data_IF_813190210118
#
_entry.id   IF_813190210118
#
_cell.length_a   1.000
_cell.length_b   1.000
_cell.length_c   1.000
_cell.angle_alpha   90.00
_cell.angle_beta   90.00
_cell.angle_gamma   90.00
#
_symmetry.space_group_name_H-M   'P 1'
#
loop_
_entity.id
_entity.type
_entity.pdbx_description
1 polymer ?
#
# COMPACT_ATOMS: atom_id res chain seq x y z
N UNK A 1 53.36 9.36 -6.60
CA UNK A 1 52.57 10.53 -6.48
C UNK A 1 50.75 9.07 -7.28
N UNK A 2 50.25 9.05 -5.76
CA UNK A 2 48.71 7.96 -5.38
C UNK A 2 47.79 9.14 -6.29
N UNK A 3 47.35 9.00 -7.55
CA UNK A 3 46.22 9.59 -8.04
C UNK A 3 44.78 8.57 -6.90
N UNK A 4 44.51 9.12 -6.28
CA UNK A 4 43.05 8.93 -5.78
C UNK A 4 42.31 9.30 -6.94
N UNK A 5 41.97 8.43 -7.57
CA UNK A 5 40.39 8.41 -8.27
C UNK A 5 39.52 8.65 -7.47
N UNK A 6 38.78 9.86 -6.97
CA UNK A 6 38.02 10.05 -6.84
C UNK A 6 36.41 9.64 -7.14
N UNK A 7 35.99 8.21 -7.04
CA UNK A 7 34.71 8.25 -7.48
C UNK A 7 33.82 9.32 -7.60
N UNK A 8 33.27 9.50 -8.39
CA UNK A 8 32.07 10.52 -8.36
C UNK A 8 30.95 10.14 -7.18
N UNK A 9 31.17 10.82 -6.31
CA UNK A 9 29.83 11.02 -5.61
C UNK A 9 28.67 10.82 -6.02
N UNK A 10 27.67 9.87 -6.10
CA UNK A 10 26.80 9.23 -6.86
C UNK A 10 25.71 10.22 -6.39
N UNK A 11 25.69 11.23 -6.41
CA UNK A 11 24.66 12.47 -6.16
C UNK A 11 23.43 11.70 -5.92
N UNK A 12 22.63 11.57 -5.08
CA UNK A 12 21.64 10.93 -4.67
C UNK A 12 20.60 11.02 -5.75
N UNK A 13 20.24 10.29 -6.66
CA UNK A 13 18.74 11.03 -7.58
C UNK A 13 17.75 11.84 -6.63
N UNK A 14 17.67 12.15 -7.43
CA UNK A 14 16.36 13.62 -7.36
C UNK A 14 15.14 12.90 -6.53
N UNK A 15 14.33 12.65 -6.19
CA UNK A 15 13.02 12.23 -6.64
C UNK A 15 12.37 12.62 -7.37
N UNK A 16 12.00 11.33 -8.10
CA UNK A 16 10.97 11.78 -9.66
C UNK A 16 9.40 12.50 -8.69
N UNK A 17 9.37 13.69 -9.09
CA UNK A 17 8.05 14.40 -8.52
C UNK A 17 7.62 14.78 -9.69
N UNK A 18 5.99 14.11 -9.86
CA UNK A 18 5.04 14.72 -10.88
C UNK A 18 3.92 14.88 -10.63
N UNK A 19 3.75 15.99 -11.39
CA UNK A 19 1.69 16.17 -11.40
C UNK A 19 1.06 15.67 -12.17
N UNK A 20 0.02 14.54 -11.57
CA UNK A 20 -0.63 14.07 -12.74
C UNK A 20 -2.28 13.88 -12.26
N UNK A 21 -2.82 13.62 -13.56
CA UNK A 21 -4.37 13.87 -13.49
C UNK A 21 -4.85 12.58 -12.53
N UNK A 22 -5.91 13.06 -11.72
CA UNK A 22 -6.14 12.27 -10.18
C UNK A 22 -6.74 10.79 -10.83
N UNK A 23 -7.35 10.89 -12.21
CA UNK A 23 -8.12 9.70 -12.51
C UNK A 23 -7.17 8.78 -12.84
N UNK A 24 -5.56 8.99 -13.24
CA UNK A 24 -4.80 8.11 -13.73
C UNK A 24 -4.36 7.12 -12.93
N UNK A 25 -4.46 7.75 -11.56
CA UNK A 25 -3.95 7.44 -10.11
C UNK A 25 -4.78 5.81 -9.54
N UNK A 26 -4.44 5.24 -10.48
CA UNK A 26 -5.45 3.86 -9.62
C UNK A 26 -4.76 2.91 -8.67
N UNK A 27 -5.68 2.69 -7.50
CA UNK A 27 -5.50 1.97 -6.41
C UNK A 27 -5.39 0.16 -6.38
N UNK A 28 -4.84 -0.30 -5.60
CA UNK A 28 -4.43 -1.87 -5.53
C UNK A 28 -4.60 -2.24 -4.61
N UNK A 29 -5.61 -1.78 -3.36
CA UNK A 29 -5.98 -1.93 -2.21
C UNK A 29 -7.62 -1.46 -1.77
N UNK A 30 -8.06 -2.15 -0.96
CA UNK A 30 -9.83 -1.37 -0.69
C UNK A 30 -8.99 -0.34 0.30
N UNK A 31 -9.96 1.10 -0.03
CA UNK A 31 -9.20 1.96 1.37
C UNK A 31 -10.30 1.68 2.71
N UNK A 32 -9.46 1.94 3.51
CA UNK A 32 -10.43 2.68 4.55
C UNK A 32 -11.40 4.01 4.62
N UNK A 33 -12.45 3.66 4.64
CA UNK A 33 -13.17 5.22 4.08
C UNK A 33 -12.95 5.59 5.93
N UNK A 34 -12.89 4.79 6.60
CA UNK A 34 -12.33 5.95 8.47
C UNK A 34 -11.45 7.12 7.90
N UNK A 35 -10.70 6.52 7.58
CA UNK A 35 -9.33 7.61 7.39
C UNK A 35 -9.46 8.44 5.95
N UNK A 36 -10.16 8.54 5.45
CA UNK A 36 -9.98 9.37 3.87
C UNK A 36 -10.98 10.34 4.43
N UNK A 37 -12.02 11.32 5.08
CA UNK A 37 -12.49 11.98 5.47
C UNK A 37 -11.96 12.92 6.78
N UNK A 38 -11.11 12.71 7.69
CA UNK A 38 -10.51 13.12 8.69
C UNK A 38 -9.64 14.08 8.21
N UNK A 39 -8.84 12.94 6.61
CA UNK A 39 -7.45 13.67 6.17
C UNK A 39 -8.10 14.73 4.39
N UNK A 40 -9.40 14.45 4.25
CA UNK A 40 -9.57 15.24 3.30
C UNK A 40 -9.61 16.79 3.95
N UNK A 41 -10.23 17.36 5.23
CA UNK A 41 -10.72 18.22 6.31
C UNK A 41 -9.40 18.80 6.59
N UNK A 42 -7.98 17.97 6.55
CA UNK A 42 -7.13 18.40 7.09
C UNK A 42 -6.35 18.79 6.12
N UNK A 43 -6.10 18.68 5.09
CA UNK A 43 -5.48 18.80 3.49
C UNK A 43 -6.12 20.23 3.33
N UNK A 44 -7.46 20.26 3.08
CA UNK A 44 -8.33 21.82 3.23
C UNK A 44 -8.12 22.81 3.97
N UNK A 45 -7.43 22.49 5.37
CA UNK A 45 -7.75 23.28 7.26
C UNK A 45 -5.97 23.78 6.66
N UNK A 46 -5.20 23.21 6.13
CA UNK A 46 -3.54 22.99 5.69
C UNK A 46 -3.32 23.75 4.51
N UNK A 47 -4.20 23.01 3.69
CA UNK A 47 -3.32 24.54 2.09
C UNK A 47 -2.54 23.43 1.75
N UNK A 48 -1.80 22.10 2.00
CA UNK A 48 -0.24 21.58 1.61
C UNK A 48 -0.70 20.21 1.64
N UNK A 49 -0.03 19.62 0.66
CA UNK A 49 0.40 18.31 0.42
C UNK A 49 1.47 18.09 1.21
N UNK A 50 1.38 17.86 2.20
CA UNK A 50 2.95 17.46 3.19
C UNK A 50 3.79 16.31 2.42
N UNK A 51 2.80 15.16 2.00
CA UNK A 51 3.97 13.85 1.64
C UNK A 51 3.38 13.27 0.64
N UNK A 52 3.80 13.42 -0.80
CA UNK A 52 2.94 13.08 -1.86
C UNK A 52 3.05 11.83 -1.35
N UNK A 53 1.64 11.12 -2.22
CA UNK A 53 1.55 9.83 -2.82
C UNK A 53 2.33 9.36 -3.33
N UNK A 54 2.97 7.82 -3.22
CA UNK A 54 4.20 7.35 -4.02
C UNK A 54 3.50 6.40 -5.33
N UNK A 55 3.28 6.61 -6.50
CA UNK A 55 2.86 5.62 -7.50
C UNK A 55 3.92 5.18 -8.29
N UNK A 56 3.56 3.96 -9.04
CA UNK A 56 4.76 3.40 -10.29
C UNK A 56 3.63 3.36 -11.47
N UNK A 57 4.15 3.67 -13.03
CA UNK A 57 4.00 3.07 -14.07
C UNK A 57 2.98 2.04 -14.22
N UNK A 58 1.71 1.91 -14.97
CA UNK A 58 1.51 0.42 -14.58
C UNK A 58 1.49 -0.01 -16.06
N UNK A 59 2.49 -1.61 -15.67
CA UNK A 59 2.60 -2.05 -17.00
C UNK A 59 1.60 -2.68 -17.62
N UNK A 60 1.89 -2.64 -19.25
CA UNK A 60 1.12 -3.63 -20.05
C UNK A 60 0.24 -2.74 -20.10
N UNK A 61 -0.53 -1.39 -19.53
CA UNK A 61 -1.95 -1.04 -19.30
C UNK A 61 -2.34 -1.00 -20.65
N UNK A 62 -3.66 -1.49 -20.67
CA UNK A 62 -4.53 -1.46 -22.12
C UNK A 62 -5.31 0.20 -22.44
N UNK A 63 -5.41 1.12 -21.46
CA UNK A 63 -5.31 1.84 -21.82
C UNK A 63 -4.41 3.05 -22.35
N UNK A 64 -2.94 2.88 -21.83
CA UNK A 64 -1.84 3.27 -22.29
C UNK A 64 -1.95 3.38 -23.97
N UNK A 65 -1.66 4.37 -24.98
CA UNK A 65 -1.38 4.81 -26.42
C UNK A 65 -2.59 4.94 -26.77
N UNK A 66 -2.72 4.97 -28.04
CA UNK A 66 -4.33 5.58 -29.15
C UNK A 66 -4.72 6.93 -27.82
N UNK A 67 -3.27 7.84 -27.97
CA UNK A 67 -3.84 9.17 -27.60
C UNK A 67 -3.97 9.44 -25.51
N UNK A 68 -4.24 8.39 -24.90
CA UNK A 68 -4.32 8.05 -23.78
C UNK A 68 -2.71 8.20 -22.80
N UNK A 69 -2.54 8.56 -21.74
CA UNK A 69 -1.26 8.86 -20.87
C UNK A 69 -1.68 7.31 -19.81
N UNK A 70 -0.64 6.29 -19.93
CA UNK A 70 -0.59 5.44 -19.13
C UNK A 70 -1.21 5.36 -17.39
N UNK A 71 -1.40 5.15 -16.77
CA UNK A 71 -2.65 5.07 -15.36
C UNK A 71 -0.84 4.37 -14.61
N UNK A 72 -1.16 4.98 -13.58
CA UNK A 72 -0.60 4.86 -12.71
C UNK A 72 -0.71 3.57 -11.20
N UNK A 73 -0.20 3.20 -10.69
CA UNK A 73 -0.56 2.15 -9.33
C UNK A 73 0.04 2.77 -8.32
N UNK A 74 -0.95 3.26 -7.04
CA UNK A 74 -0.56 3.91 -6.22
C UNK A 74 -0.06 2.77 -4.92
N UNK A 75 1.68 2.79 -4.88
CA UNK A 75 1.85 2.03 -3.90
C UNK A 75 1.77 2.95 -2.41
N UNK A 76 1.92 3.71 -2.24
CA UNK A 76 1.90 4.16 -0.77
C UNK A 76 0.59 5.64 -1.27
N UNK A 77 -0.03 5.81 -0.49
CA UNK A 77 -0.83 7.51 -0.06
C UNK A 77 -2.05 7.23 -0.57
N UNK A 78 -2.75 5.93 -0.86
CA UNK A 78 -4.16 5.64 -1.48
C UNK A 78 -5.27 6.48 -0.90
N UNK A 79 -5.30 6.77 0.38
CA UNK A 79 -6.42 7.77 0.84
C UNK A 79 -6.33 9.76 0.83
N UNK A 80 -4.68 9.84 0.32
CA UNK A 80 -4.59 11.06 0.00
C UNK A 80 -5.19 11.50 -1.34
N UNK A 81 -4.71 10.14 -2.07
CA UNK A 81 -5.51 10.82 -3.56
C UNK A 81 -7.25 10.43 -3.52
N UNK A 82 -7.68 9.48 -2.88
CA UNK A 82 -8.76 9.54 -2.74
C UNK A 82 -9.61 11.13 -1.99
N UNK A 83 -8.93 11.49 -0.83
CA UNK A 83 -9.22 12.72 -0.35
C UNK A 83 -9.39 13.83 -1.60
N UNK A 84 -7.83 14.24 -1.86
CA UNK A 84 -7.69 14.79 -2.92
C UNK A 84 -8.97 14.84 -4.28
N UNK A 85 -9.38 13.61 -4.71
CA UNK A 85 -10.37 13.25 -5.26
C UNK A 85 -11.71 14.07 -5.11
N UNK A 86 -12.02 13.78 -3.33
CA UNK A 86 -13.53 13.62 -2.83
C UNK A 86 -13.37 15.50 -3.15
N UNK A 87 -12.31 16.54 -2.70
CA UNK A 87 -12.23 17.97 -2.69
C UNK A 87 -11.95 18.17 -3.94
N UNK A 88 -12.56 17.44 -5.18
CA UNK A 88 -12.15 17.34 -6.56
C UNK A 88 -11.41 18.86 -7.16
N UNK A 89 -10.18 17.73 -6.48
CA UNK A 89 -8.94 18.54 -7.20
C UNK A 89 -8.72 17.65 -8.41
N UNK A 90 -8.28 17.74 -9.61
CA UNK A 90 -8.04 17.34 -10.81
C UNK A 90 -6.90 16.76 -11.24
N UNK A 91 -5.75 17.33 -10.15
CA UNK A 91 -4.33 16.77 -10.06
C UNK A 91 -3.89 16.58 -8.78
N UNK A 92 -2.89 15.75 -9.29
CA UNK A 92 -2.40 15.20 -7.29
C UNK A 92 -0.72 15.32 -7.48
N UNK A 93 0.36 15.83 -6.97
CA UNK A 93 1.43 15.65 -6.97
C UNK A 93 2.13 14.21 -6.33
N UNK A 94 2.47 13.62 -6.98
CA UNK A 94 2.88 12.50 -6.93
C UNK A 94 4.34 11.74 -6.82
N UNK A 95 5.16 10.75 -6.30
CA UNK A 95 6.49 10.48 -6.81
C UNK A 95 6.56 9.81 -7.39
N UNK A 96 7.26 9.71 -8.53
CA UNK A 96 6.98 8.35 -9.36
C UNK A 96 7.98 7.27 -8.74
N UNK A 97 8.38 6.09 -8.69
CA UNK A 97 9.50 5.06 -8.42
C UNK A 97 9.34 3.91 -9.20
N UNK A 98 10.34 3.09 -9.47
CA UNK A 98 10.38 1.70 -10.43
C UNK A 98 9.61 0.76 -9.53
N UNK A 99 9.02 0.06 -9.91
CA UNK A 99 8.52 -1.02 -8.99
C UNK A 99 9.25 -2.39 -8.83
N UNK A 100 10.73 -2.13 -8.25
CA UNK A 100 11.21 -3.20 -8.40
C UNK A 100 12.72 -2.87 -7.27
N UNK A 101 13.06 -3.93 -6.60
CA UNK A 101 14.39 -3.65 -6.06
C UNK A 101 15.70 -2.81 -6.24
N UNK A 102 16.11 -2.01 -5.66
CA UNK A 102 16.54 -2.00 -4.38
C UNK A 102 15.19 -0.77 -3.86
N UNK A 103 14.60 -0.23 -5.20
CA UNK A 103 13.50 1.37 -4.79
C UNK A 103 12.65 1.43 -4.21
N UNK A 104 11.84 -0.17 -4.36
CA UNK A 104 10.78 -0.89 -3.75
C UNK A 104 10.48 -2.19 -3.19
N UNK A 105 11.04 -2.93 -2.45
CA UNK A 105 10.31 -3.77 -2.18
C UNK A 105 9.11 -4.69 -1.22
N UNK A 106 8.54 -5.28 -1.71
CA UNK A 106 7.38 -5.63 -1.54
C UNK A 106 7.04 -6.91 -0.57
N UNK A 107 6.29 -6.36 0.50
CA UNK A 107 6.02 -6.99 1.64
C UNK A 107 4.36 -7.04 1.79
N UNK A 108 4.32 -8.20 3.03
CA UNK A 108 2.98 -8.80 3.64
C UNK A 108 2.70 -8.16 4.33
N UNK A 109 1.41 -6.74 5.15
CA UNK A 109 0.88 -7.04 6.27
C UNK A 109 -0.15 -8.48 6.26
N UNK A 110 0.00 -8.69 7.88
CA UNK A 110 -0.52 -9.72 8.49
C UNK A 110 -1.78 -8.89 9.58
N UNK A 111 -3.24 -9.69 9.67
CA UNK A 111 -4.35 -8.90 10.17
C UNK A 111 -4.40 -9.70 11.69
N UNK A 112 -4.34 -8.80 12.85
CA UNK A 112 -4.51 -8.59 13.66
C UNK A 112 -6.03 -8.43 14.49
N UNK A 113 -6.74 -9.29 14.24
CA UNK A 113 -8.37 -9.21 14.89
C UNK A 113 -8.32 -9.29 16.04
N UNK A 114 -9.56 -8.25 16.96
CA UNK A 114 -9.38 -8.35 18.16
C UNK A 114 -11.78 -7.65 18.12
N UNK A 115 -12.31 -8.11 19.44
CA UNK A 115 -13.21 -7.43 19.77
C UNK A 115 -14.50 -8.60 18.91
N UNK A 116 -13.98 -9.53 18.22
CA UNK A 116 -14.57 -10.85 17.71
C UNK A 116 -14.71 -11.85 18.58
N UNK A 117 -15.83 -12.57 19.41
CA UNK A 117 -15.69 -13.44 19.77
C UNK A 117 -15.69 -14.66 19.05
N UNK A 118 -14.42 -15.98 19.75
CA UNK A 118 -13.80 -16.63 19.12
C UNK A 118 -14.30 -18.01 17.64
N UNK A 119 -16.00 -18.02 17.89
CA UNK A 119 -16.67 -18.61 18.12
C UNK A 119 -17.58 -17.78 16.22
N UNK A 120 -17.91 -16.45 16.64
CA UNK A 120 -18.41 -16.40 15.34
C UNK A 120 -17.66 -15.71 15.20
N UNK A 121 -15.96 -15.68 14.89
CA UNK A 121 -15.19 -15.54 13.69
C UNK A 121 -14.88 -16.49 13.11
N UNK A 122 -15.05 -17.88 13.83
CA UNK A 122 -14.92 -19.10 12.97
C UNK A 122 -15.73 -19.39 12.12
N UNK A 123 -17.15 -19.66 12.81
CA UNK A 123 -18.28 -19.65 12.21
C UNK A 123 -18.60 -18.66 10.39
N UNK A 124 -18.09 -17.70 10.91
CA UNK A 124 -18.35 -16.95 9.74
C UNK A 124 -17.45 -17.36 8.46
N UNK A 125 -15.96 -17.68 9.10
CA UNK A 125 -15.22 -18.22 8.00
C UNK A 125 -15.71 -19.33 7.46
N UNK A 126 -15.87 -20.16 8.19
CA UNK A 126 -15.97 -21.75 7.61
C UNK A 126 -17.57 -21.70 6.38
N UNK A 127 -18.13 -20.59 6.79
CA UNK A 127 -19.52 -20.18 6.06
C UNK A 127 -19.58 -19.70 4.67
N UNK A 128 -17.61 -19.28 4.52
CA UNK A 128 -17.50 -18.64 2.80
C UNK A 128 -17.51 -19.81 1.98
N UNK A 129 -18.04 -19.42 1.06
CA UNK A 129 -18.45 -20.81 -0.08
C UNK A 129 -17.11 -20.89 -1.12
N UNK A 130 -16.19 -21.53 -1.33
CA UNK A 130 -15.35 -21.62 -2.24
C UNK A 130 -14.30 -22.16 -1.40
N UNK A 131 -14.03 -21.64 0.54
CA UNK A 131 -12.95 -22.02 1.06
C UNK A 131 -13.30 -23.57 1.48
N UNK A 132 -11.91 -24.07 2.31
CA UNK A 132 -11.85 -25.16 2.88
C UNK A 132 -10.87 -24.71 3.80
N UNK A 133 -11.55 -24.82 5.17
CA UNK A 133 -10.55 -24.53 6.65
C UNK A 133 -10.27 -26.10 7.39
N UNK A 134 -8.82 -26.40 7.46
CA UNK A 134 -8.16 -27.01 8.06
C UNK A 134 -7.61 -26.95 9.54
N UNK A 135 -7.80 -27.49 10.19
CA UNK A 135 -6.84 -28.24 11.87
C UNK A 135 -5.36 -27.53 11.09
N UNK A 136 -4.42 -27.82 11.11
CA UNK A 136 -3.02 -27.67 11.03
C UNK A 136 -1.97 -27.08 12.35
N UNK A 137 -1.16 -27.51 11.91
CA UNK A 137 0.53 -27.09 12.38
C UNK A 137 0.88 -26.10 12.01
N UNK A 138 1.66 -24.71 12.94
CA UNK A 138 2.21 -23.79 12.59
C UNK A 138 3.07 -23.75 11.36
N UNK A 139 4.11 -25.17 11.81
CA UNK A 139 5.17 -25.36 10.79
C UNK A 139 4.63 -25.66 9.04
N UNK A 140 3.65 -26.45 9.21
CA UNK A 140 2.70 -27.10 7.99
C UNK A 140 2.25 -25.89 7.63
N UNK A 141 1.41 -25.27 8.58
CA UNK A 141 1.02 -23.64 7.66
C UNK A 141 2.05 -22.83 6.68
N UNK A 142 2.60 -22.19 7.80
CA UNK A 142 4.20 -21.57 6.93
C UNK A 142 4.48 -22.04 5.73
N UNK A 143 4.81 -23.25 5.76
CA UNK A 143 5.59 -24.05 4.64
C UNK A 143 4.36 -23.91 3.48
N UNK A 144 3.34 -24.39 3.90
CA UNK A 144 2.45 -24.53 3.01
C UNK A 144 1.96 -23.53 2.25
N UNK A 145 1.56 -22.10 3.22
CA UNK A 145 1.73 -20.89 2.71
C UNK A 145 2.39 -20.24 1.65
N UNK A 146 4.14 -20.62 2.03
CA UNK A 146 5.01 -20.62 1.20
C UNK A 146 5.05 -21.04 0.25
N UNK A 147 4.68 -22.21 -0.13
CA UNK A 147 4.39 -22.93 -1.48
C UNK A 147 3.34 -22.35 -2.33
N UNK A 148 2.09 -21.48 -1.71
CA UNK A 148 1.47 -21.20 -2.01
C UNK A 148 0.05 -22.26 -2.16
N UNK A 149 0.35 -23.32 -1.44
CA UNK A 149 -0.98 -24.74 -0.99
C UNK A 149 -1.95 -24.12 -0.20
N UNK A 150 -1.89 -22.70 0.21
CA UNK A 150 -3.12 -22.01 0.88
C UNK A 150 -3.63 -21.03 0.83
N UNK A 151 -4.46 -20.38 0.41
CA UNK A 151 -5.06 -18.62 0.48
C UNK A 151 -4.02 -18.02 1.58
N UNK A 152 -4.40 -18.91 2.53
CA UNK A 152 -4.16 -17.68 4.27
C UNK A 152 -4.39 -19.18 5.04
N UNK A 153 -3.84 -18.48 6.20
CA UNK A 153 -3.63 -19.39 7.46
C UNK A 153 -4.14 -18.12 8.89
N UNK A 154 -5.13 -18.71 9.79
CA UNK A 154 -5.36 -17.95 10.45
C UNK A 154 -4.46 -18.90 11.98
N UNK A 155 -4.29 -18.37 12.98
CA UNK A 155 -3.81 -18.55 14.26
C UNK A 155 -4.75 -17.94 15.18
N UNK A 156 -5.57 -18.83 16.08
CA UNK A 156 -6.79 -18.35 16.71
C UNK A 156 -6.26 -18.06 18.15
N UNK A 157 -6.76 -16.75 19.03
CA UNK A 157 -6.60 -17.04 19.98
C UNK A 157 -6.12 -17.89 21.28
N UNK A 158 -7.13 -19.15 20.80
CA UNK A 158 -6.36 -20.47 21.92
C UNK A 158 -5.76 -20.88 20.95
N UNK A 159 -4.51 -20.52 20.43
CA UNK A 159 -3.34 -21.31 19.85
C UNK A 159 -3.25 -22.02 18.26
N UNK A 160 -4.75 -22.29 18.34
CA UNK A 160 -5.35 -23.32 17.22
C UNK A 160 -4.86 -23.05 15.65
N UNK A 161 -4.21 -23.67 14.80
CA UNK A 161 -3.98 -22.54 13.64
C UNK A 161 -4.80 -23.83 12.66
N UNK A 162 -5.30 -23.08 11.79
CA UNK A 162 -6.55 -23.14 10.38
C UNK A 162 -6.09 -22.82 9.00
N UNK A 163 -5.63 -23.77 8.02
CA UNK A 163 -5.33 -23.23 6.80
C UNK A 163 -6.35 -23.27 5.81
N UNK A 164 -6.39 -22.12 5.19
CA UNK A 164 -7.10 -21.75 4.69
C UNK A 164 -7.19 -22.13 2.93
N UNK A 165 -7.72 -22.89 2.22
CA UNK A 165 -7.79 -23.48 0.83
C UNK A 165 -8.85 -23.04 -0.19
N UNK A 166 -8.74 -22.72 -1.42
CA UNK A 166 -9.60 -23.11 -1.96
C UNK A 166 -10.28 -24.51 -2.55
N UNK A 167 -11.40 -25.14 -2.32
CA UNK A 167 -12.06 -25.71 -2.76
C UNK A 167 -12.06 -26.25 -4.41
N UNK A 168 -11.25 -25.79 -4.66
CA UNK A 168 -11.18 -25.88 -6.63
C UNK A 168 -9.60 -25.04 -6.84
N UNK A 169 -8.90 -25.55 -7.99
CA UNK A 169 -7.63 -24.48 -8.53
C UNK A 169 -8.71 -23.71 -8.82
N UNK A 170 -7.42 -22.30 -8.50
CA UNK A 170 -8.09 -20.91 -8.40
C UNK A 170 -7.15 -19.85 -9.28
N UNK A 171 -7.86 -19.19 -9.58
CA UNK A 171 -6.87 -18.15 -10.83
C UNK A 171 -6.41 -17.47 -9.38
N UNK A 172 -5.19 -15.99 -9.67
CA UNK A 172 -5.05 -14.98 -8.97
C UNK A 172 -6.24 -14.32 -8.30
N UNK A 173 -7.17 -13.61 -9.39
CA UNK A 173 -8.38 -13.30 -9.33
C UNK A 173 -9.56 -14.16 -8.65
N UNK A 174 -9.57 -15.13 -8.96
CA UNK A 174 -10.54 -16.16 -7.99
C UNK A 174 -9.47 -16.05 -6.26
N UNK A 175 -8.53 -16.33 -5.96
CA UNK A 175 -7.64 -16.27 -4.76
C UNK A 175 -8.10 -14.84 -4.31
N UNK A 176 -8.27 -13.80 -5.15
CA UNK A 176 -8.08 -12.54 -3.87
C UNK A 176 -9.50 -12.49 -4.04
N UNK A 177 -10.35 -12.59 -4.84
CA UNK A 177 -12.08 -12.47 -4.30
C UNK A 177 -11.80 -13.51 -3.03
N UNK A 178 -11.53 -14.67 -3.01
CA UNK A 178 -12.06 -15.12 -1.61
C UNK A 178 -11.15 -14.49 -0.61
N UNK A 179 -9.86 -14.14 -0.43
CA UNK A 179 -9.12 -13.44 0.62
C UNK A 179 -9.96 -12.12 0.59
N UNK A 180 -10.78 -11.76 -0.12
CA UNK A 180 -11.57 -10.46 -0.22
C UNK A 180 -12.74 -10.59 1.04
N UNK A 181 -13.01 -12.16 0.65
CA UNK A 181 -14.74 -12.30 1.48
C UNK A 181 -13.87 -12.62 2.72
N UNK A 182 -12.52 -13.27 2.84
CA UNK A 182 -12.42 -13.46 4.17
C UNK A 182 -11.88 -12.00 5.29
N UNK A 183 -11.30 -11.40 4.73
CA UNK A 183 -11.19 -10.03 5.33
C UNK A 183 -12.82 -9.52 5.86
N UNK A 184 -13.57 -9.73 4.60
CA UNK A 184 -15.22 -8.86 4.69
C UNK A 184 -15.77 -9.30 5.90
N UNK A 185 -15.34 -10.56 6.39
CA UNK A 185 -15.94 -11.10 7.14
C UNK A 185 -15.95 -10.53 8.91
N UNK A 186 -14.31 -10.24 9.46
CA UNK A 186 -14.25 -9.26 9.97
C UNK A 186 -14.12 -7.86 10.04
N UNK A 187 -13.58 -7.16 9.03
CA UNK A 187 -13.18 -5.87 8.86
C UNK A 187 -13.69 -4.93 9.72
N UNK A 188 -15.44 -4.87 9.63
CA UNK A 188 -16.01 -3.78 9.76
C UNK A 188 -16.73 -4.42 11.32
N UNK A 189 -16.30 -5.31 12.04
CA UNK A 189 -16.70 -5.85 13.07
C UNK A 189 -16.14 -5.95 14.20
N UNK A 190 -14.92 -5.55 14.65
CA UNK A 190 -13.83 -5.83 15.23
C UNK A 190 -12.75 -4.78 15.02
N UNK A 191 -11.66 -4.91 16.03
CA UNK A 191 -10.26 -4.06 15.61
C UNK A 191 -9.87 -4.62 14.73
N UNK A 192 -9.51 -3.91 13.87
CA UNK A 192 -8.11 -4.53 12.55
C UNK A 192 -7.01 -3.60 12.68
N UNK A 193 -6.09 -4.53 13.19
CA UNK A 193 -4.39 -4.04 12.74
C UNK A 193 -3.72 -4.62 12.44
N UNK A 194 -2.52 -3.94 11.75
CA UNK A 194 -1.51 -4.49 11.11
C UNK A 194 -0.71 -5.43 11.85
N UNK A 195 0.07 -6.33 11.82
CA UNK A 195 0.88 -7.42 12.50
C UNK A 195 2.20 -7.72 11.31
N UNK A 196 2.71 -8.14 11.54
CA UNK A 196 4.04 -8.74 11.02
C UNK A 196 4.73 -10.05 11.58
N UNK A 197 3.79 -10.57 12.82
CA UNK A 197 4.13 -12.07 13.10
C UNK A 197 2.69 -12.58 13.04
N UNK A 198 3.11 -13.91 13.07
CA UNK A 198 2.11 -14.81 13.48
C UNK A 198 2.20 -15.51 14.70
N UNK A 199 3.21 -15.00 15.24
CA UNK A 199 3.34 -15.24 16.99
C UNK A 199 1.95 -14.88 17.95
N UNK A 200 0.88 -15.71 18.24
CA UNK A 200 0.01 -15.24 18.76
C UNK A 200 0.01 -14.99 20.32
N UNK A 201 1.28 -15.21 20.68
CA UNK A 201 1.63 -15.06 22.34
C UNK A 201 2.00 -13.65 22.25
N UNK A 202 2.87 -12.96 21.42
CA UNK A 202 3.58 -12.03 21.46
C UNK A 202 2.13 -10.89 21.14
N UNK A 203 1.19 -11.17 19.95
CA UNK A 203 0.27 -10.21 19.80
C UNK A 203 -0.64 -10.07 20.60
N UNK A 204 -1.10 -11.60 21.87
CA UNK A 204 -1.73 -10.93 23.05
C UNK A 204 -1.36 -10.14 23.97
N UNK A 205 -0.07 -10.42 24.27
CA UNK A 205 0.55 -9.40 24.74
C UNK A 205 -0.12 -7.49 24.85
N UNK A 206 -0.18 -7.41 23.39
CA UNK A 206 -0.13 -5.94 23.46
C UNK A 206 -1.59 -5.83 23.29
N UNK A 207 -2.70 -6.92 22.75
CA UNK A 207 -4.06 -7.31 22.17
C UNK A 207 -4.53 -8.07 22.92
N UNK A 208 -4.92 -7.64 24.29
CA UNK A 208 -5.71 -8.73 25.53
C UNK A 208 -6.63 -9.17 24.84
N UNK A 209 -7.75 -8.66 24.18
CA UNK A 209 -8.95 -8.89 22.95
C UNK A 209 -8.77 -9.41 21.99
N UNK A 210 -7.67 -10.08 21.67
CA UNK A 210 -7.41 -11.04 20.41
C UNK A 210 -8.34 -11.98 19.89
N UNK A 211 -8.76 -12.02 19.18
CA UNK A 211 -9.52 -12.75 18.50
C UNK A 211 -8.30 -13.98 17.69
N UNK A 212 -7.84 -13.78 16.85
CA UNK A 212 -6.88 -14.32 16.29
C UNK A 212 -6.03 -13.39 15.00
N UNK A 213 -4.86 -14.37 14.55
CA UNK A 213 -4.45 -13.32 13.55
C UNK A 213 -4.36 -14.19 11.87
N UNK A 214 -4.95 -13.65 10.80
CA UNK A 214 -5.02 -13.94 9.66
C UNK A 214 -3.70 -13.44 8.93
N UNK A 215 -2.93 -14.53 8.25
CA UNK A 215 -2.08 -14.18 7.90
C UNK A 215 -1.57 -14.99 6.03
N UNK A 216 -1.34 -13.96 5.52
CA UNK A 216 -1.74 -13.93 3.97
C UNK A 216 -0.03 -14.18 3.18
N UNK A 217 -0.26 -14.25 2.14
CA UNK A 217 0.87 -14.93 1.13
C UNK A 217 1.29 -13.65 0.90
N UNK A 218 3.10 -13.87 0.71
CA UNK A 218 3.41 -12.89 0.02
C UNK A 218 3.33 -12.42 -1.64
N UNK A 219 2.89 -11.65 -1.98
CA UNK A 219 2.52 -11.18 -3.17
C UNK A 219 4.05 -10.64 -3.99
N UNK A 220 3.85 -11.13 -4.97
CA UNK A 220 4.86 -10.24 -6.44
C UNK A 220 4.55 -9.38 -7.13
N UNK A 221 5.26 -8.27 -6.81
CA UNK A 221 5.23 -6.80 -7.52
C UNK A 221 4.16 -7.73 -8.74
N UNK A 222 4.47 -8.40 -9.72
CA UNK A 222 3.69 -8.67 -11.33
C UNK A 222 2.27 -8.85 -10.77
N UNK A 223 1.90 -9.60 -9.80
CA UNK A 223 0.92 -9.94 -9.16
C UNK A 223 -0.40 -8.75 -8.81
N UNK A 224 0.09 -7.86 -7.65
CA UNK A 224 -0.39 -6.75 -7.44
C UNK A 224 -0.91 -5.84 -8.46
N UNK A 225 0.33 -5.92 -9.82
CA UNK A 225 0.50 -5.09 -11.23
C UNK A 225 -0.86 -5.62 -12.03
N UNK A 226 -0.75 -7.06 -11.82
CA UNK A 226 -1.84 -7.31 -13.04
C UNK A 226 -3.40 -7.54 -12.21
N UNK A 227 -3.88 -7.53 -11.27
CA UNK A 227 -4.79 -7.47 -10.94
C UNK A 227 -5.49 -5.72 -10.31
N UNK A 228 -4.56 -4.67 -10.31
CA UNK A 228 -4.61 -3.23 -10.59
C UNK A 228 -5.01 -2.93 -11.92
N UNK A 229 -4.39 -3.73 -13.04
CA UNK A 229 -4.69 -3.25 -14.28
C UNK A 229 -6.42 -3.90 -14.97
N UNK A 230 -6.68 -4.85 -14.40
CA UNK A 230 -7.91 -5.91 -14.39
C UNK A 230 -9.01 -5.05 -13.41
N UNK A 231 -8.36 -3.75 -12.69
CA UNK A 231 -9.66 -3.01 -11.87
C UNK A 231 -10.04 -3.98 -10.38
N UNK A 232 -9.03 -4.58 -10.42
CA UNK A 232 -9.47 -5.51 -9.14
C UNK A 232 -8.84 -5.24 -7.68
N UNK A 233 -8.97 -4.74 -6.53
CA UNK A 233 -8.51 -4.61 -5.28
C UNK A 233 -8.40 -5.81 -4.48
N UNK A 234 -6.80 -5.75 -4.26
CA UNK A 234 -6.57 -6.94 -2.56
C UNK A 234 -7.29 -6.10 -1.96
N UNK A 235 -7.35 -6.92 -0.47
CA UNK A 235 -7.75 -6.36 0.86
C UNK A 235 -6.96 -5.25 1.14
N UNK A 236 -7.98 -4.60 2.09
CA UNK A 236 -7.30 -3.19 3.32
C UNK A 236 -6.14 -3.89 3.72
N UNK A 237 -4.87 -3.33 3.65
CA UNK A 237 -3.90 -3.25 4.39
C UNK A 237 -3.02 -4.58 4.51
N UNK A 238 -3.07 -5.01 3.04
CA UNK A 238 -2.28 -6.45 2.65
C UNK A 238 -1.22 -6.03 2.37
N UNK A 239 -0.81 -5.54 1.57
CA UNK A 239 0.66 -4.65 0.64
C UNK A 239 1.10 -3.96 2.29
N UNK A 240 2.76 -4.26 1.94
CA UNK A 240 3.98 -3.89 2.92
C UNK A 240 5.06 -2.86 1.88
N UNK A 241 4.86 -1.66 1.37
CA UNK A 241 5.84 -1.37 0.24
C UNK A 241 6.70 -1.02 1.45
N UNK A 242 8.16 -1.46 1.09
CA UNK A 242 9.13 -0.61 2.06
C UNK A 242 9.56 0.40 0.70
N UNK A 243 9.66 1.44 0.92
CA UNK A 243 10.44 2.26 -0.50
C UNK A 243 11.15 3.06 -0.29
N UNK A 244 12.37 3.04 -0.56
CA UNK A 244 13.98 4.14 -0.47
C UNK A 244 13.44 5.28 -0.90
N UNK A 245 14.55 5.99 -0.65
CA UNK A 245 14.24 7.38 -0.99
C UNK A 245 12.87 8.49 -0.90
N UNK A 246 12.00 8.36 -0.17
CA UNK A 246 10.69 8.64 -0.01
C UNK A 246 10.67 10.76 -0.01
N UNK A 247 10.63 11.11 -1.08
CA UNK A 247 10.35 12.71 -0.36
C UNK A 247 9.32 12.82 0.75
N UNK A 248 9.66 13.15 1.76
CA UNK A 248 8.98 13.36 3.26
C UNK A 248 8.92 14.79 3.33
N UNK A 249 7.84 15.80 3.73
CA UNK A 249 7.73 17.33 4.46
C UNK A 249 8.11 17.67 2.72
N UNK A 250 7.20 18.11 1.66
CA UNK A 250 7.52 18.22 0.36
C UNK A 250 6.73 19.98 0.63
N UNK A 251 5.39 20.15 1.43
CA UNK A 251 4.95 20.61 1.45
C UNK A 251 4.14 21.43 0.21
N UNK A 252 3.58 20.80 -0.61
CA UNK A 252 3.67 21.59 -1.96
C UNK A 252 2.09 22.35 -1.58
N UNK A 253 2.25 23.47 -2.45
CA UNK A 253 0.64 24.22 -2.27
C UNK A 253 -0.21 23.21 -2.68
N UNK A 254 -1.18 23.19 -2.25
CA UNK A 254 -2.92 22.77 -2.94
C UNK A 254 -3.70 23.88 -3.55
N UNK A 255 -3.44 25.19 -3.97
CA UNK A 255 -3.72 25.93 -4.42
C UNK A 255 -2.93 25.74 -5.79
N UNK A 256 -2.01 25.61 -6.06
CA UNK A 256 -0.95 25.34 -7.59
C UNK A 256 -1.81 24.01 -7.78
N UNK A 257 -2.01 22.84 -7.40
CA UNK A 257 -3.07 21.73 -8.01
C UNK A 257 -4.36 22.16 -8.72
N UNK A 258 -4.92 23.03 -7.77
CA UNK A 258 -6.37 23.54 -7.82
C UNK A 258 -6.14 24.96 -8.88
N UNK A 259 -5.28 25.29 -9.15
CA UNK A 259 -5.03 26.01 -10.82
C UNK A 259 -5.44 25.87 -12.14
N UNK A 260 -6.48 26.61 -12.92
CA UNK A 260 -6.81 26.28 -13.99
C UNK A 260 -5.89 25.94 -15.15
N UNK A 261 -4.66 25.97 -14.48
CA UNK A 261 -3.35 26.45 -15.72
C UNK A 261 -3.00 24.48 -16.22
N UNK A 262 -2.66 24.32 -17.18
CA UNK A 262 -2.11 23.04 -18.45
C UNK A 262 -1.36 22.34 -17.42
N UNK A 263 -2.13 20.84 -17.79
CA UNK A 263 -1.06 19.86 -16.56
C UNK A 263 0.80 20.15 -17.07
N UNK A 264 1.12 20.49 -18.40
CA UNK A 264 2.35 21.21 -18.74
C UNK A 264 2.89 21.80 -17.89
N UNK A 265 2.13 23.27 -18.31
CA UNK A 265 2.60 24.45 -17.20
C UNK A 265 3.01 24.32 -15.55
N UNK A 266 1.73 23.24 -15.05
CA UNK A 266 1.91 22.68 -13.71
C UNK A 266 3.41 21.94 -13.31
N UNK A 267 3.42 20.99 -14.61
CA UNK A 267 4.78 20.19 -13.72
C UNK A 267 6.07 21.19 -14.15
N UNK A 268 5.85 22.06 -15.64
CA UNK A 268 7.10 23.07 -15.30
C UNK A 268 7.40 24.43 -14.40
N UNK A 269 6.24 24.87 -13.81
CA UNK A 269 6.38 25.19 -12.43
C UNK A 269 6.69 24.40 -11.48
N UNK A 270 6.62 23.18 -10.94
CA UNK A 270 7.08 21.95 -9.85
C UNK A 270 8.34 22.11 -10.57
N UNK A 271 8.94 21.78 -11.68
CA UNK A 271 10.24 21.78 -12.03
C UNK A 271 11.41 22.93 -11.52
N UNK A 272 10.41 23.84 -11.83
CA UNK A 272 11.45 24.92 -11.32
C UNK A 272 11.52 25.55 -10.17
N UNK A 273 10.29 24.98 -9.06
CA UNK A 273 10.09 24.83 -7.62
C UNK A 273 11.01 24.41 -6.86
N UNK A 274 11.08 22.66 -7.99
CA UNK A 274 12.39 22.05 -6.88
C UNK A 274 13.44 22.59 -7.35
N UNK A 275 13.88 22.84 -8.37
CA UNK A 275 15.38 23.59 -8.76
C UNK A 275 15.64 24.72 -7.82
N UNK A 276 14.84 25.48 -7.30
CA UNK A 276 14.92 26.40 -6.34
C UNK A 276 15.19 25.97 -4.95
N UNK A 277 14.19 25.06 -4.83
CA UNK A 277 14.77 24.50 -3.15
C UNK A 277 15.86 23.77 -2.94
N UNK A 278 16.04 22.93 -4.42
CA UNK A 278 17.67 22.51 -4.08
C UNK A 278 18.92 23.15 -4.32
N UNK A 279 18.49 24.14 -5.05
CA UNK A 279 19.47 25.73 -4.75
C UNK A 279 19.82 26.31 -3.52
N UNK A 280 18.62 26.35 -3.11
CA UNK A 280 18.65 26.93 -1.62
C UNK A 280 19.19 26.32 -0.55
N UNK A 281 19.59 25.06 -1.32
CA UNK A 281 20.27 23.50 0.16
C UNK A 281 18.63 23.30 1.55
N UNK A 282 17.04 23.44 0.92
CA UNK A 282 16.40 23.25 1.50
C UNK A 282 16.01 22.07 1.32
N UNK A 283 16.67 21.21 0.26
CA UNK A 283 16.47 19.60 0.55
C UNK A 283 17.48 19.08 1.02
N UNK A 284 16.85 17.94 1.48
CA UNK A 284 18.70 17.07 2.74
C UNK A 284 17.93 15.61 1.95
N UNK A 285 18.83 14.70 1.89
CA UNK A 285 19.05 13.59 1.78
C UNK A 285 19.69 12.38 3.05
N UNK A 286 19.06 11.56 3.61
CA UNK A 286 19.26 10.84 4.69
C UNK A 286 19.14 9.21 4.01
N UNK A 287 20.44 8.47 3.69
CA UNK A 287 20.31 7.28 3.28
C UNK A 287 20.21 6.02 4.68
N UNK A 288 20.26 7.02 5.74
CA UNK A 288 20.33 5.99 6.56
C UNK A 288 18.67 5.55 6.97
N UNK A 289 18.38 5.08 7.98
CA UNK A 289 17.13 4.68 8.20
C UNK A 289 16.20 5.76 9.65
N UNK A 290 15.68 6.98 8.71
CA UNK A 290 15.02 7.78 9.61
C UNK A 290 13.41 7.70 10.45
N UNK A 291 13.63 7.75 11.58
CA UNK A 291 12.08 7.74 12.64
C UNK A 291 11.63 9.59 12.18
N UNK A 292 10.67 9.52 11.34
CA UNK A 292 9.66 10.96 11.40
C UNK A 292 8.71 10.87 12.38
N UNK A 293 8.73 11.87 13.21
CA UNK A 293 8.25 12.06 13.96
C UNK A 293 6.58 12.91 13.20
N UNK A 294 5.48 12.52 12.47
CA UNK A 294 4.92 13.15 11.46
C UNK A 294 3.84 13.23 12.99
N UNK A 295 3.13 14.42 12.76
CA UNK A 295 1.66 14.59 13.73
C UNK A 295 0.47 14.56 13.19
#
# INVERSE_FOLDING_TARGET
MNEHTLHPLIDPETPDLRILPVELLVEHEYNDAQRTAPLARRLEAEGLLKNPPIATPLADDPFAGSGHAGRYVVLDGANRVTALGSLHYSHCLVQIVPYEPPQVTLSTWHHLVTDIDLETFSAELDAIDGLDFREIDLLHARAGLARRDFIAYTVRADGKVFAASATKSATIHEKNGLLNAMVDTYKERGGLFRATTDQVEDARRLYPALTGLVIFPNYEPSEVMALARDGELLPTGLTRHLIQGRALRVNYPLSDLKSDKSLESKNAALSEWLRVKMASKEVRYYAEATYLFDE
#
